data_IF_810557130105
#
_entry.id   IF_810557130105
#
_cell.length_a   1.000
_cell.length_b   1.000
_cell.length_c   1.000
_cell.angle_alpha   90.00
_cell.angle_beta   90.00
_cell.angle_gamma   90.00
#
_symmetry.space_group_name_H-M   'P 1'
#
loop_
_entity.id
_entity.type
_entity.pdbx_description
1 polymer ?
#
# COMPACT_ATOMS: atom_id res chain seq x y z
N UNK A 1 25.51 18.91 8.00
CA UNK A 1 25.04 18.44 9.22
C UNK A 1 24.33 17.33 8.05
N UNK A 2 23.59 16.32 8.70
CA UNK A 2 23.59 15.18 8.08
C UNK A 2 22.67 14.78 6.81
N UNK A 3 23.32 14.00 5.96
CA UNK A 3 22.78 13.55 5.02
C UNK A 3 21.80 12.25 5.22
N UNK A 4 20.22 12.91 5.39
CA UNK A 4 19.12 11.90 5.66
C UNK A 4 19.27 11.00 4.66
N UNK A 5 19.67 9.81 4.50
CA UNK A 5 19.69 8.68 3.89
C UNK A 5 17.89 8.30 3.78
N UNK A 6 17.99 9.34 2.43
CA UNK A 6 16.07 9.28 1.67
C UNK A 6 16.48 7.46 1.12
N UNK A 7 15.65 7.11 1.83
CA UNK A 7 15.73 5.48 1.59
C UNK A 7 13.68 5.80 1.02
N UNK A 8 13.80 4.86 0.19
CA UNK A 8 12.29 4.39 -0.50
C UNK A 8 11.68 3.56 0.50
N UNK A 9 10.89 3.62 1.53
CA UNK A 9 10.10 2.42 2.16
C UNK A 9 8.68 1.71 1.70
N UNK A 10 9.31 0.56 2.00
CA UNK A 10 8.43 -0.67 0.94
C UNK A 10 7.36 -1.00 1.88
N UNK A 11 5.80 -1.24 1.47
CA UNK A 11 5.04 -1.53 2.39
C UNK A 11 3.87 -2.44 1.50
N UNK A 12 4.19 -4.01 2.08
CA UNK A 12 3.39 -5.20 1.57
C UNK A 12 2.30 -4.68 1.88
N UNK A 13 1.30 -4.49 1.18
CA UNK A 13 -1.00 -4.25 0.91
C UNK A 13 -0.81 -6.21 0.87
N UNK A 14 -1.35 -6.27 1.82
CA UNK A 14 -3.19 -7.43 1.80
C UNK A 14 -4.03 -7.39 1.74
N UNK A 15 -4.29 -7.51 0.32
CA UNK A 15 -6.03 -7.26 -0.41
C UNK A 15 -6.53 -8.23 -0.53
N UNK A 16 -7.81 -8.15 -0.41
CA UNK A 16 -8.58 -9.22 -0.37
C UNK A 16 -9.80 -8.60 -1.55
N UNK A 17 -10.12 -9.30 -2.86
CA UNK A 17 -11.14 -8.89 -3.37
C UNK A 17 -12.14 -8.98 -3.11
N UNK A 18 -13.06 -8.29 -3.27
CA UNK A 18 -14.83 -8.16 -2.57
C UNK A 18 -15.86 -9.27 -3.52
N UNK A 19 -15.05 -9.43 -4.67
CA UNK A 19 -15.75 -10.16 -5.71
C UNK A 19 -15.68 -11.89 -5.78
N UNK A 20 -14.37 -12.38 -5.61
CA UNK A 20 -14.06 -13.43 -5.96
C UNK A 20 -13.44 -13.89 -4.37
N UNK A 21 -13.41 -13.25 -3.32
CA UNK A 21 -12.37 -13.29 -1.92
C UNK A 21 -10.92 -13.74 -2.12
N UNK A 22 -10.73 -13.48 -3.28
CA UNK A 22 -9.42 -13.87 -3.43
C UNK A 22 -8.06 -13.31 -2.67
N UNK A 23 -6.98 -13.91 -2.26
CA UNK A 23 -6.19 -12.74 -1.42
C UNK A 23 -4.89 -12.54 -2.29
N UNK A 24 -4.36 -11.76 -2.33
CA UNK A 24 -3.02 -11.18 -3.09
C UNK A 24 -2.44 -10.17 -2.17
N UNK A 25 -1.44 -10.18 -2.24
CA UNK A 25 -0.31 -9.30 -1.80
C UNK A 25 0.27 -8.00 -3.03
N UNK A 26 0.49 -6.99 -2.61
CA UNK A 26 1.08 -5.99 -3.50
C UNK A 26 1.97 -4.88 -2.58
N UNK A 27 3.23 -5.32 -3.22
CA UNK A 27 4.06 -4.65 -3.21
C UNK A 27 4.26 -2.78 -3.05
N UNK A 28 4.31 -1.78 -2.30
CA UNK A 28 4.27 -0.60 -3.14
C UNK A 28 5.65 0.40 -2.34
N UNK A 29 6.13 0.81 -3.13
CA UNK A 29 7.20 1.35 -2.75
C UNK A 29 7.38 3.21 -3.17
N UNK A 30 7.02 3.91 -1.96
CA UNK A 30 6.82 4.63 -0.97
C UNK A 30 8.07 5.73 -1.19
N UNK A 31 7.99 6.51 -2.35
CA UNK A 31 9.08 7.92 -2.42
C UNK A 31 9.56 8.36 -1.45
N UNK A 32 10.67 8.56 -0.78
CA UNK A 32 11.32 9.59 0.36
C UNK A 32 10.74 10.78 0.26
N UNK A 33 10.01 11.94 1.01
CA UNK A 33 9.68 12.72 1.56
C UNK A 33 8.89 13.33 2.79
N UNK A 34 8.77 14.68 2.88
CA UNK A 34 8.56 15.29 4.17
C UNK A 34 7.18 14.56 4.41
N UNK A 35 6.19 14.59 3.79
CA UNK A 35 4.88 13.93 3.59
C UNK A 35 4.69 12.84 3.45
N UNK A 36 5.92 11.86 3.39
CA UNK A 36 5.32 10.12 3.39
C UNK A 36 5.37 9.58 4.64
N UNK A 37 4.69 8.85 4.64
CA UNK A 37 4.47 8.13 5.93
C UNK A 37 5.62 6.89 6.07
N UNK A 38 6.08 7.15 7.47
CA UNK A 38 7.21 6.89 7.94
C UNK A 38 6.20 5.33 8.67
N UNK A 39 5.30 5.17 9.30
CA UNK A 39 5.08 3.70 9.30
C UNK A 39 3.64 3.80 8.78
N UNK A 40 2.98 1.96 9.41
CA UNK A 40 1.89 1.01 8.75
C UNK A 40 0.37 2.91 9.57
N UNK A 41 0.72 3.36 10.41
CA UNK A 41 -0.60 4.08 10.73
C UNK A 41 -0.12 5.06 10.18
N UNK A 42 0.65 5.86 9.36
CA UNK A 42 0.47 7.15 9.24
C UNK A 42 0.11 7.13 7.54
N UNK A 43 0.73 5.65 6.75
CA UNK A 43 0.46 5.03 5.64
C UNK A 43 -1.28 4.98 5.56
N UNK A 44 -1.78 4.47 7.13
CA UNK A 44 -3.46 4.42 6.61
C UNK A 44 -4.29 5.85 6.65
N UNK A 45 -3.36 6.59 7.49
CA UNK A 45 -4.16 7.84 7.90
C UNK A 45 -4.01 9.07 6.65
N UNK A 46 -2.84 8.83 5.98
CA UNK A 46 -2.66 9.47 4.94
C UNK A 46 -3.26 9.32 3.55
N UNK A 47 -4.16 8.57 3.20
CA UNK A 47 -4.98 8.30 2.23
C UNK A 47 -4.08 7.54 1.31
N UNK A 48 -3.02 8.05 0.72
CA UNK A 48 -2.15 6.98 0.07
C UNK A 48 -2.75 5.72 -0.78
N UNK A 49 -3.26 5.01 -0.05
CA UNK A 49 -4.33 3.60 -0.34
C UNK A 49 -5.31 4.23 -0.86
N UNK A 50 -5.76 4.95 -0.74
CA UNK A 50 -7.16 5.37 -1.66
C UNK A 50 -6.41 5.84 -3.30
N UNK A 51 -5.37 6.16 -3.57
CA UNK A 51 -4.69 6.20 -4.82
C UNK A 51 -4.52 4.83 -5.29
N UNK A 52 -4.37 4.18 -4.59
CA UNK A 52 -3.43 2.95 -5.50
C UNK A 52 -4.09 2.18 -6.10
N UNK A 53 -4.22 1.83 -7.17
CA UNK A 53 -5.11 1.25 -8.25
C UNK A 53 -5.10 -0.29 -8.03
N UNK A 54 -6.56 -0.71 -7.51
CA UNK A 54 -6.59 -2.41 -7.83
C UNK A 54 -7.59 -3.01 -9.14
N UNK A 55 -6.45 -4.27 -9.39
CA UNK A 55 -7.87 -4.87 -10.26
C UNK A 55 -7.34 -6.30 -10.16
N UNK A 56 -8.35 -7.02 -9.67
CA UNK A 56 -8.25 -8.67 -9.29
C UNK A 56 -8.15 -9.13 -11.08
N UNK A 57 -6.47 -10.04 -11.01
CA UNK A 57 -6.61 -10.45 -12.04
C UNK A 57 -7.52 -11.45 -12.63
N UNK A 58 -7.78 -12.22 -11.47
CA UNK A 58 -8.86 -13.41 -12.09
C UNK A 58 -10.27 -13.14 -12.29
N UNK A 59 -10.75 -11.96 -12.08
CA UNK A 59 -12.09 -11.42 -12.16
C UNK A 59 -12.47 -9.99 -12.72
N UNK A 60 -11.20 -9.17 -12.96
CA UNK A 60 -10.98 -7.86 -12.75
C UNK A 60 -11.69 -7.04 -12.31
N UNK A 61 -12.43 -7.29 -10.70
CA UNK A 61 -12.74 -6.42 -10.20
C UNK A 61 -11.63 -4.89 -9.60
N UNK A 62 -12.58 -4.08 -9.40
CA UNK A 62 -11.56 -2.44 -9.32
C UNK A 62 -12.12 -2.88 -7.83
N UNK A 63 -12.29 -4.00 -7.36
CA UNK A 63 -12.66 -3.41 -5.87
C UNK A 63 -12.02 -4.42 -4.61
N UNK A 64 -10.96 -3.91 -3.67
CA UNK A 64 -10.50 -4.60 -2.75
C UNK A 64 -10.78 -4.61 -1.52
N UNK A 65 -10.53 -5.58 -0.57
CA UNK A 65 -10.65 -4.89 1.04
C UNK A 65 -9.42 -4.94 1.68
N UNK A 66 -8.54 -4.12 2.03
CA UNK A 66 -7.91 -3.97 2.87
C UNK A 66 -7.77 -4.90 4.14
N UNK A 67 -6.51 -6.29 3.98
CA UNK A 67 -7.14 -7.22 4.98
C UNK A 67 -5.99 -6.59 5.69
N UNK A 68 -4.48 -6.60 5.59
CA UNK A 68 -3.52 -6.25 6.51
C UNK A 68 -2.54 -5.02 5.84
N UNK A 69 -1.62 -4.92 6.24
CA UNK A 69 -0.32 -4.49 6.09
C UNK A 69 1.02 -4.40 6.83
N UNK A 70 2.17 -4.56 6.04
CA UNK A 70 3.34 -4.40 6.56
C UNK A 70 4.60 -4.23 5.56
N UNK A 71 5.60 -3.55 6.94
CA UNK A 71 6.32 -2.98 6.59
C UNK A 71 8.28 -3.67 5.80
#
# INVERSE_FOLDING_TARGET
MGYALMRYKTFTLFLRCENCLRETSRVVEIPPGDDSPRDVDELLESGFLAQIPFACGPCGNPIAQLIGVKE
#
